data_IF_497684955778
#
_entry.id   IF_497684955778
#
_cell.length_a   1.000
_cell.length_b   1.000
_cell.length_c   1.000
_cell.angle_alpha   90.00
_cell.angle_beta   90.00
_cell.angle_gamma   90.00
#
_symmetry.space_group_name_H-M   'P 1'
#
loop_
_entity.id
_entity.type
_entity.pdbx_description
1 polymer ?
#
# COMPACT_ATOMS: atom_id res chain seq x y z
N UNK A 1 26.11 -25.72 -21.91
CA UNK A 1 25.77 -24.23 -21.07
C UNK A 1 24.93 -24.59 -20.47
N UNK A 2 23.77 -25.45 -20.58
CA UNK A 2 22.70 -24.97 -19.64
C UNK A 2 23.37 -25.94 -18.24
N UNK A 3 24.05 -27.01 -17.80
CA UNK A 3 24.46 -28.19 -17.25
C UNK A 3 26.00 -26.71 -16.37
N UNK A 4 26.52 -26.22 -17.17
CA UNK A 4 27.33 -25.16 -16.62
C UNK A 4 26.67 -23.56 -15.69
N UNK A 5 25.83 -23.01 -16.46
CA UNK A 5 25.12 -22.47 -15.89
C UNK A 5 24.16 -22.44 -14.79
N UNK A 6 23.82 -23.39 -14.73
CA UNK A 6 23.02 -24.44 -13.34
C UNK A 6 23.87 -24.53 -11.93
N UNK A 7 25.42 -24.90 -12.49
CA UNK A 7 26.78 -25.16 -11.54
C UNK A 7 26.76 -23.93 -10.89
N UNK A 8 27.09 -22.69 -12.03
CA UNK A 8 27.92 -21.54 -11.26
C UNK A 8 26.38 -20.82 -10.20
N UNK A 9 25.01 -20.99 -10.56
CA UNK A 9 23.95 -20.77 -9.98
C UNK A 9 24.31 -21.65 -8.81
N UNK A 10 24.08 -22.70 -8.12
CA UNK A 10 24.49 -23.33 -7.09
C UNK A 10 25.72 -22.65 -6.14
N UNK A 11 26.36 -23.01 -7.08
CA UNK A 11 28.26 -22.22 -6.19
C UNK A 11 27.45 -20.92 -5.63
N UNK A 12 27.00 -20.10 -6.30
CA UNK A 12 26.82 -18.72 -5.48
C UNK A 12 25.53 -18.42 -4.66
N UNK A 13 24.64 -19.24 -4.42
CA UNK A 13 23.71 -19.17 -3.71
C UNK A 13 24.09 -20.12 -2.46
N UNK A 14 25.43 -21.14 -2.34
CA UNK A 14 25.86 -21.67 -1.50
C UNK A 14 26.43 -20.97 -0.92
N UNK A 15 27.25 -19.98 -1.34
CA UNK A 15 28.24 -18.83 -0.83
C UNK A 15 27.57 -17.79 -0.23
N UNK A 16 26.06 -17.09 -0.43
CA UNK A 16 25.38 -16.84 0.12
C UNK A 16 24.53 -17.19 1.19
N UNK A 17 24.38 -18.60 1.02
CA UNK A 17 23.88 -18.87 2.74
C UNK A 17 24.83 -19.26 3.86
N UNK A 18 26.03 -19.41 3.40
CA UNK A 18 27.50 -19.53 4.08
C UNK A 18 27.72 -18.02 4.53
N UNK A 19 27.83 -17.32 3.79
CA UNK A 19 27.72 -15.89 4.63
C UNK A 19 26.70 -15.44 5.30
N UNK A 20 25.32 -15.40 5.11
CA UNK A 20 24.28 -15.18 5.91
C UNK A 20 24.65 -16.27 6.97
N UNK A 21 24.92 -17.36 7.26
CA UNK A 21 25.10 -17.48 8.39
C UNK A 21 26.47 -17.34 9.54
N UNK A 22 27.10 -17.20 8.92
CA UNK A 22 28.49 -16.61 9.23
C UNK A 22 28.05 -14.89 10.30
N UNK A 23 27.41 -14.04 8.91
CA UNK A 23 27.35 -13.26 9.61
C UNK A 23 26.19 -12.94 10.55
N UNK A 24 25.07 -13.49 10.50
CA UNK A 24 24.07 -13.98 11.55
C UNK A 24 24.75 -14.33 12.87
N UNK A 25 25.56 -15.61 12.90
CA UNK A 25 26.03 -16.21 14.19
C UNK A 25 26.96 -14.64 14.52
N UNK A 26 27.86 -14.01 13.99
CA UNK A 26 28.72 -12.69 14.93
C UNK A 26 27.49 -11.97 14.97
N UNK A 27 26.54 -11.51 14.50
CA UNK A 27 25.17 -10.60 15.17
C UNK A 27 24.20 -10.84 16.17
N UNK A 28 24.46 -12.13 16.73
CA UNK A 28 23.97 -12.99 17.78
C UNK A 28 24.88 -12.26 19.04
N UNK A 29 25.95 -12.18 18.98
CA UNK A 29 27.20 -11.14 19.88
C UNK A 29 27.48 -10.17 19.21
N UNK A 30 26.97 -9.07 18.74
CA UNK A 30 27.34 -7.83 17.98
C UNK A 30 28.55 -7.25 18.52
N UNK A 31 29.39 -7.20 17.24
CA UNK A 31 30.38 -6.44 17.59
C UNK A 31 30.24 -4.85 18.72
N UNK A 32 31.49 -4.82 19.43
CA UNK A 32 31.15 -3.58 20.03
C UNK A 32 31.67 -2.07 19.56
N UNK A 33 32.18 -2.43 18.68
CA UNK A 33 32.40 -1.06 17.69
C UNK A 33 31.76 -0.97 16.96
N UNK A 34 30.60 0.31 17.00
CA UNK A 34 29.31 0.92 15.93
C UNK A 34 29.59 0.85 14.57
N UNK A 35 30.99 0.91 14.16
CA UNK A 35 31.72 0.82 12.81
C UNK A 35 31.50 -0.82 12.08
N UNK A 36 32.12 -1.49 13.04
CA UNK A 36 32.32 -2.65 12.85
C UNK A 36 30.85 -3.75 12.44
N UNK A 37 29.59 -2.82 13.53
CA UNK A 37 28.23 -3.90 13.30
C UNK A 37 27.60 -2.92 12.18
N UNK A 38 28.04 -1.44 11.91
CA UNK A 38 27.07 -0.96 10.76
C UNK A 38 27.53 -1.84 9.15
N UNK A 39 29.19 -2.17 9.22
CA UNK A 39 29.34 -2.88 8.02
C UNK A 39 29.03 -4.08 8.18
N UNK A 40 29.10 -5.11 9.16
CA UNK A 40 28.41 -6.31 9.02
C UNK A 40 26.66 -6.00 8.94
N UNK A 41 25.79 -5.32 9.29
CA UNK A 41 24.60 -4.92 8.81
C UNK A 41 24.36 -4.70 7.44
N UNK A 42 25.46 -3.89 6.77
CA UNK A 42 25.53 -3.45 5.41
C UNK A 42 26.18 -4.70 4.52
N UNK A 43 26.29 -5.65 4.95
CA UNK A 43 26.76 -7.10 4.42
C UNK A 43 25.71 -7.53 4.84
N UNK A 44 24.67 -7.98 5.69
CA UNK A 44 23.67 -8.58 5.63
C UNK A 44 22.88 -8.12 5.09
N UNK A 45 22.53 -6.82 5.17
CA UNK A 45 21.34 -6.22 4.05
C UNK A 45 21.58 -6.83 2.77
N UNK A 46 22.82 -6.41 1.85
CA UNK A 46 23.23 -6.21 0.77
C UNK A 46 23.48 -8.48 0.69
N UNK A 47 23.63 -8.78 1.12
CA UNK A 47 23.04 -10.70 1.03
C UNK A 47 21.30 -10.89 0.43
N UNK A 48 20.88 -10.48 1.75
CA UNK A 48 19.20 -10.46 1.84
C UNK A 48 18.61 -10.04 0.43
N UNK A 49 19.28 -9.13 0.06
CA UNK A 49 18.43 -8.13 -1.66
C UNK A 49 18.65 -9.32 -2.57
N UNK A 50 19.68 -10.40 -2.41
CA UNK A 50 19.91 -11.05 -3.85
C UNK A 50 19.06 -12.58 -3.61
N UNK A 51 18.84 -11.98 -1.92
CA UNK A 51 17.64 -13.63 -1.47
C UNK A 51 16.17 -13.75 -1.97
N UNK A 52 15.32 -14.21 -2.75
CA UNK A 52 14.22 -13.81 -3.14
C UNK A 52 12.83 -14.91 -2.69
N UNK A 53 12.29 -14.72 -2.92
CA UNK A 53 10.95 -15.20 -2.18
C UNK A 53 10.71 -16.49 -2.45
N UNK A 54 10.51 -17.22 -0.97
CA UNK A 54 10.41 -18.56 -1.41
C UNK A 54 11.25 -19.68 -1.41
N UNK A 55 12.49 -19.01 -0.29
CA UNK A 55 13.71 -19.63 -0.75
C UNK A 55 13.93 -21.16 -0.33
N UNK A 56 15.19 -21.84 -0.50
CA UNK A 56 15.03 -23.30 -0.29
C UNK A 56 15.20 -23.91 1.29
N UNK A 57 15.38 -25.02 1.45
CA UNK A 57 15.43 -24.95 3.02
C UNK A 57 16.29 -25.03 3.41
N UNK A 58 17.45 -25.01 2.97
CA UNK A 58 19.11 -24.70 3.29
C UNK A 58 19.48 -23.20 3.57
N UNK A 59 18.98 -22.64 2.45
CA UNK A 59 18.75 -20.62 2.74
C UNK A 59 17.62 -20.16 4.07
N UNK A 60 16.45 -21.04 4.42
CA UNK A 60 15.92 -20.77 4.79
C UNK A 60 16.30 -21.27 7.05
N UNK A 61 17.10 -22.42 6.31
CA UNK A 61 17.91 -22.17 7.44
C UNK A 61 19.28 -21.64 7.80
N UNK A 62 20.00 -20.74 6.70
CA UNK A 62 21.03 -20.26 6.62
C UNK A 62 20.52 -18.57 7.51
N UNK A 63 18.93 -18.51 7.06
CA UNK A 63 18.74 -17.63 7.59
C UNK A 63 18.41 -16.90 8.99
N UNK A 64 18.23 -17.83 9.63
CA UNK A 64 17.71 -18.83 10.93
C UNK A 64 18.67 -17.51 12.18
N UNK A 65 20.32 -17.31 12.05
CA UNK A 65 20.66 -16.88 12.88
C UNK A 65 20.61 -15.33 12.97
N UNK A 66 20.33 -14.67 11.64
CA UNK A 66 20.29 -13.43 11.28
C UNK A 66 18.79 -12.81 11.98
N UNK A 67 17.70 -13.79 11.41
CA UNK A 67 16.38 -13.24 12.09
C UNK A 67 16.52 -13.49 13.07
N UNK A 68 16.82 -14.25 14.28
CA UNK A 68 17.26 -14.38 15.60
C UNK A 68 18.12 -13.00 16.07
N UNK A 69 19.01 -12.51 15.33
CA UNK A 69 19.60 -11.11 15.75
C UNK A 69 18.95 -10.28 15.51
N UNK A 70 18.16 -9.75 14.61
CA UNK A 70 17.52 -9.04 14.20
C UNK A 70 16.35 -8.28 15.05
N UNK A 71 15.84 -9.38 15.72
CA UNK A 71 15.07 -8.84 16.90
C UNK A 71 15.38 -9.07 18.31
N UNK A 72 16.66 -9.43 18.27
CA UNK A 72 17.75 -9.18 19.82
C UNK A 72 17.84 -8.18 20.20
N UNK A 73 17.42 -7.81 21.51
CA UNK A 73 17.14 -6.68 22.64
C UNK A 73 18.27 -5.51 21.82
N UNK A 74 19.88 -6.02 21.69
CA UNK A 74 21.13 -5.89 21.76
C UNK A 74 21.20 -4.73 20.01
N UNK A 75 20.02 -5.15 18.60
CA UNK A 75 19.88 -4.50 17.82
C UNK A 75 18.76 -3.66 18.15
N UNK A 76 17.45 -4.24 18.14
CA UNK A 76 16.17 -3.43 17.58
C UNK A 76 16.21 -2.26 18.45
N UNK A 77 16.65 -2.01 19.74
CA UNK A 77 16.56 -1.13 20.98
C UNK A 77 18.17 -0.61 21.36
N UNK A 78 18.97 -0.68 20.10
CA UNK A 78 20.38 0.28 20.16
C UNK A 78 19.88 1.85 20.04
N UNK A 79 20.73 2.34 21.09
CA UNK A 79 20.83 3.53 21.03
C UNK A 79 21.58 4.45 19.89
N UNK A 80 22.13 4.05 19.15
CA UNK A 80 22.44 4.71 17.72
C UNK A 80 21.29 4.27 16.63
N UNK A 81 20.92 5.59 16.21
CA UNK A 81 20.46 6.03 15.00
C UNK A 81 20.56 5.13 13.77
N UNK A 82 21.58 5.48 13.27
CA UNK A 82 22.04 4.71 12.00
C UNK A 82 21.86 2.99 12.53
N UNK A 83 22.70 2.28 13.60
CA UNK A 83 22.33 1.06 13.86
C UNK A 83 20.81 0.32 13.62
N UNK A 84 19.65 0.93 14.21
CA UNK A 84 18.70 0.85 14.27
C UNK A 84 18.47 1.39 12.67
N UNK A 85 18.54 1.89 12.14
CA UNK A 85 18.02 2.12 10.98
C UNK A 85 18.31 1.22 9.65
N UNK A 86 19.93 0.47 9.71
CA UNK A 86 19.96 -0.36 8.97
C UNK A 86 19.46 -1.77 9.70
N UNK A 87 18.90 -1.89 11.20
CA UNK A 87 18.22 -2.86 11.03
C UNK A 87 17.03 -3.19 10.99
N UNK A 88 15.84 -2.40 10.55
CA UNK A 88 14.76 -1.91 9.79
C UNK A 88 15.11 -2.28 8.61
N UNK A 89 16.09 -2.20 8.01
CA UNK A 89 15.92 -2.21 5.92
C UNK A 89 16.25 -3.50 6.29
N UNK A 90 16.81 -4.38 7.37
CA UNK A 90 17.33 -6.07 7.32
C UNK A 90 16.05 -6.48 7.64
N UNK A 91 15.38 -5.97 8.34
CA UNK A 91 14.03 -6.47 8.62
C UNK A 91 12.72 -6.61 7.69
N UNK A 92 13.23 -5.47 6.88
CA UNK A 92 12.25 -5.21 5.71
C UNK A 92 12.57 -6.43 4.69
N UNK A 93 14.15 -6.49 4.68
CA UNK A 93 14.47 -7.68 3.15
C UNK A 93 13.75 -9.09 3.98
N UNK A 94 13.81 -8.96 5.36
CA UNK A 94 13.37 -10.38 5.58
C UNK A 94 11.93 -11.08 5.50
N UNK A 95 11.07 -9.77 5.64
CA UNK A 95 9.75 -9.50 5.69
C UNK A 95 9.34 -9.62 4.30
N UNK A 96 10.29 -9.44 3.03
CA UNK A 96 10.06 -9.75 1.89
C UNK A 96 10.45 -11.28 1.54
N UNK A 97 11.74 -11.93 1.94
CA UNK A 97 12.07 -13.13 1.46
C UNK A 97 10.72 -14.03 2.25
N UNK A 98 10.41 -13.84 2.93
CA UNK A 98 9.34 -14.64 3.86
C UNK A 98 7.89 -14.91 3.53
N UNK A 99 7.54 -13.48 3.27
CA UNK A 99 6.35 -13.41 2.47
C UNK A 99 5.87 -14.49 2.03
N UNK A 100 4.68 -14.62 1.89
CA UNK A 100 3.43 -14.13 2.69
C UNK A 100 3.57 -14.61 3.60
N UNK A 101 4.39 -15.70 4.02
CA UNK A 101 4.28 -16.34 5.40
C UNK A 101 5.01 -15.56 6.53
N UNK A 102 4.44 -14.89 7.66
CA UNK A 102 5.27 -14.05 8.66
C UNK A 102 6.40 -14.22 8.97
N UNK A 103 7.45 -13.99 9.32
CA UNK A 103 9.05 -14.55 10.26
C UNK A 103 8.92 -14.01 11.41
N UNK A 104 7.72 -13.75 11.78
CA UNK A 104 7.22 -13.54 13.50
C UNK A 104 5.82 -13.35 14.16
N UNK A 105 5.85 -13.28 15.32
CA UNK A 105 4.55 -13.56 16.02
C UNK A 105 3.80 -12.08 15.63
N UNK A 106 2.41 -12.18 15.04
CA UNK A 106 1.77 -10.77 15.35
C UNK A 106 2.14 -9.57 15.94
N UNK A 107 2.35 -9.66 17.02
CA UNK A 107 2.84 -8.89 18.03
C UNK A 107 4.21 -8.07 17.59
N UNK A 108 4.99 -9.12 17.63
CA UNK A 108 6.59 -8.11 17.06
C UNK A 108 6.46 -7.73 15.49
N UNK A 109 5.42 -8.24 14.92
CA UNK A 109 5.34 -7.67 13.32
C UNK A 109 4.76 -6.13 13.49
N UNK A 110 3.53 -6.39 14.19
CA UNK A 110 3.46 -4.66 14.35
C UNK A 110 4.62 -3.77 14.95
N UNK A 111 5.37 -4.36 15.70
CA UNK A 111 6.67 -3.45 16.04
C UNK A 111 7.56 -3.04 15.16
N UNK A 112 7.80 -4.23 14.17
CA UNK A 112 8.39 -4.40 13.20
C UNK A 112 8.38 -3.32 12.08
N UNK A 113 6.63 -3.14 11.44
CA UNK A 113 5.83 -2.35 10.89
C UNK A 113 5.77 -0.85 11.46
N UNK A 114 5.60 -0.66 13.05
CA UNK A 114 5.81 0.58 12.98
C UNK A 114 7.34 0.71 12.62
N UNK A 115 8.18 0.60 13.15
CA UNK A 115 9.72 0.80 12.59
C UNK A 115 10.21 1.14 10.81
N UNK A 116 9.63 0.18 10.14
CA UNK A 116 9.72 0.88 8.78
C UNK A 116 8.57 1.86 8.11
N UNK A 117 7.47 2.55 8.92
CA UNK A 117 6.68 3.11 8.74
C UNK A 117 7.89 4.98 9.47
N UNK A 118 8.48 4.25 10.41
CA UNK A 118 9.49 5.44 10.63
C UNK A 118 10.04 5.72 9.99
N UNK A 119 10.73 4.41 9.35
CA UNK A 119 12.14 4.71 8.36
C UNK A 119 11.64 5.49 7.41
N UNK A 120 9.78 5.82 7.23
CA UNK A 120 9.42 6.69 5.55
C UNK A 120 9.53 8.24 5.94
N UNK A 121 10.04 8.38 7.44
CA UNK A 121 10.06 10.14 7.85
C UNK A 121 11.37 10.20 7.05
N UNK A 122 12.34 9.26 7.07
CA UNK A 122 13.83 10.07 6.45
C UNK A 122 13.70 10.37 4.62
N UNK A 123 12.54 10.21 3.98
CA UNK A 123 12.29 10.42 2.56
C UNK A 123 11.95 12.36 2.83
N UNK A 124 11.63 13.06 4.03
CA UNK A 124 11.39 14.24 3.99
C UNK A 124 11.85 15.24 4.05
N UNK A 125 13.31 14.34 4.65
CA UNK A 125 14.82 15.25 3.88
C UNK A 125 15.63 14.48 2.67
N UNK A 126 16.51 15.29 2.20
CA UNK A 126 17.78 14.01 1.66
C UNK A 126 18.40 14.08 2.89
N UNK A 127 18.47 13.13 3.23
CA UNK A 127 19.31 12.76 4.13
C UNK A 127 20.01 11.57 4.08
N UNK A 128 20.87 11.09 5.59
CA UNK A 128 22.13 10.32 5.22
C UNK A 128 21.54 8.89 4.82
N UNK A 129 19.98 8.55 4.74
CA UNK A 129 19.31 7.24 4.95
C UNK A 129 18.05 7.56 3.60
N UNK A 130 18.16 8.65 3.23
CA UNK A 130 17.26 8.58 1.95
C UNK A 130 17.12 7.60 1.10
N UNK A 131 18.38 7.34 0.78
CA UNK A 131 18.50 6.21 -0.15
C UNK A 131 18.02 4.75 0.25
N UNK A 132 18.41 4.05 1.38
CA UNK A 132 17.49 3.03 2.34
C UNK A 132 16.53 3.73 2.44
N UNK A 133 15.90 4.25 2.84
CA UNK A 133 14.12 5.13 2.79
C UNK A 133 13.68 4.26 2.10
N UNK A 134 14.18 4.94 0.15
CA UNK A 134 13.75 4.53 -1.17
C UNK A 134 13.71 3.01 -0.93
N UNK A 135 14.44 2.64 -0.97
CA UNK A 135 15.05 1.35 -1.20
C UNK A 135 13.36 0.31 0.16
N UNK A 136 13.41 0.44 1.29
CA UNK A 136 12.58 0.46 2.18
C UNK A 136 10.79 0.20 1.34
N UNK A 137 11.05 1.04 1.27
CA UNK A 137 9.20 1.90 0.47
C UNK A 137 9.28 1.03 -1.02
N UNK A 138 9.93 1.04 -1.69
CA UNK A 138 9.78 0.21 -2.94
C UNK A 138 9.71 -1.21 -2.54
N UNK A 139 10.18 -1.91 -1.97
CA UNK A 139 10.10 -3.15 -0.87
C UNK A 139 9.13 -3.51 -0.23
N UNK A 140 8.23 -2.53 0.24
CA UNK A 140 7.32 -2.95 1.05
C UNK A 140 6.04 -2.66 -0.16
N UNK A 141 6.13 -1.73 -1.33
CA UNK A 141 5.15 -2.00 -2.35
C UNK A 141 5.22 -3.18 -3.41
N UNK A 142 6.52 -3.28 -3.99
CA UNK A 142 7.08 -4.56 -4.69
C UNK A 142 5.54 -5.71 -3.95
N UNK A 143 6.46 -6.33 -3.23
CA UNK A 143 5.65 -7.36 -2.60
C UNK A 143 4.74 -7.15 -1.82
N UNK A 144 3.97 -5.99 -1.90
CA UNK A 144 2.28 -5.58 -1.46
C UNK A 144 2.84 -5.71 0.50
N UNK A 145 3.97 -5.40 0.88
CA UNK A 145 4.09 -6.04 2.83
C UNK A 145 2.43 -5.06 3.50
N UNK A 146 2.47 -3.89 2.87
CA UNK A 146 1.83 -3.01 3.65
C UNK A 146 0.12 -3.89 3.96
N UNK A 147 -0.31 -4.89 2.88
CA UNK A 147 -1.63 -5.60 3.41
C UNK A 147 -1.79 -6.51 4.88
N UNK A 148 -0.16 -6.56 4.85
CA UNK A 148 0.00 -7.04 6.96
C UNK A 148 -0.50 -6.35 7.40
N UNK A 149 -1.05 -4.86 7.50
CA UNK A 149 -1.56 -3.91 8.17
C UNK A 149 -2.84 -4.32 8.60
N UNK A 150 -3.70 -4.42 7.52
CA UNK A 150 -4.94 -5.08 7.41
C UNK A 150 -4.95 -6.13 8.31
N UNK A 151 -4.18 -6.98 7.74
CA UNK A 151 -4.48 -8.59 8.46
C UNK A 151 -4.56 -8.32 10.11
N UNK A 152 -3.40 -7.48 10.41
CA UNK A 152 -3.11 -7.42 11.97
C UNK A 152 -3.83 -6.09 12.49
N UNK A 153 -5.20 -5.83 12.14
CA UNK A 153 -6.28 -4.72 12.72
C UNK A 153 -5.57 -3.47 12.69
N UNK A 154 -4.07 -3.46 12.44
CA UNK A 154 -3.67 -1.86 12.33
C UNK A 154 -4.11 -0.85 12.33
N UNK A 155 -5.32 -0.15 11.88
CA UNK A 155 -5.97 0.86 11.79
C UNK A 155 -5.04 2.47 11.42
N UNK A 156 -4.57 2.69 12.93
CA UNK A 156 -4.29 3.61 13.65
C UNK A 156 -2.81 3.81 12.47
N UNK A 157 -1.90 2.81 12.13
CA UNK A 157 -0.87 2.76 11.69
C UNK A 157 -1.63 3.02 9.97
N UNK A 158 -2.29 2.64 9.64
CA UNK A 158 -2.70 2.74 8.34
C UNK A 158 -2.92 4.39 7.88
N UNK A 159 -3.95 4.90 8.80
CA UNK A 159 -3.86 6.31 8.78
C UNK A 159 -2.76 7.07 8.96
N UNK A 160 -1.56 6.57 9.97
CA UNK A 160 -0.21 7.46 9.95
C UNK A 160 0.31 7.28 8.60
N UNK A 161 0.17 6.19 7.95
CA UNK A 161 1.16 6.00 6.52
C UNK A 161 0.59 7.43 5.62
N UNK A 162 -0.87 7.31 5.43
CA UNK A 162 -1.37 8.30 4.61
C UNK A 162 -1.18 9.70 5.02
N UNK A 163 -0.83 10.02 6.21
CA UNK A 163 -0.70 11.61 6.66
C UNK A 163 0.74 11.63 6.42
N UNK A 164 1.51 10.55 6.76
CA UNK A 164 3.08 10.66 6.59
C UNK A 164 3.18 11.15 5.26
N UNK A 165 2.74 10.48 4.17
CA UNK A 165 3.01 10.32 2.77
C UNK A 165 2.26 11.47 2.09
N UNK A 166 1.32 12.33 2.65
CA UNK A 166 0.54 13.33 1.89
C UNK A 166 1.79 14.73 2.52
N UNK A 167 2.04 14.59 4.03
CA UNK A 167 3.54 15.37 4.53
C UNK A 167 4.94 15.47 3.61
N UNK A 168 4.96 14.10 3.01
CA UNK A 168 6.68 14.18 2.83
C UNK A 168 6.35 14.42 1.56
N UNK A 169 5.45 14.03 0.76
CA UNK A 169 6.22 13.94 -0.39
C UNK A 169 6.14 15.33 -1.54
N UNK A 170 7.27 15.80 -2.06
CA UNK A 170 8.01 16.61 -2.66
C UNK A 170 8.21 16.31 -4.16
N UNK A 171 8.61 17.65 -4.83
CA UNK A 171 8.61 17.80 -6.42
C UNK A 171 9.83 17.24 -6.44
N UNK A 172 11.00 16.83 -5.82
CA UNK A 172 12.24 16.50 -5.75
C UNK A 172 12.17 15.00 -6.01
N UNK A 173 11.30 14.12 -5.14
CA UNK A 173 11.70 12.66 -5.39
C UNK A 173 11.90 12.18 -6.91
N UNK A 174 12.52 10.81 -6.56
CA UNK A 174 12.53 10.16 -7.68
C UNK A 174 11.28 9.39 -8.14
N UNK A 175 10.56 9.23 -9.17
CA UNK A 175 9.50 9.15 -9.64
C UNK A 175 8.99 7.82 -8.91
N UNK A 176 9.96 6.79 -8.73
CA UNK A 176 9.99 5.45 -7.65
C UNK A 176 9.01 5.84 -6.64
N UNK A 177 9.50 6.98 -5.96
CA UNK A 177 8.96 7.28 -4.63
C UNK A 177 7.71 7.55 -4.63
N UNK A 178 6.99 8.26 -5.70
CA UNK A 178 5.45 8.73 -5.78
C UNK A 178 4.83 7.35 -6.34
N UNK A 179 5.31 6.90 -7.37
CA UNK A 179 4.37 5.39 -7.58
C UNK A 179 4.17 4.58 -6.51
N UNK A 180 5.09 4.00 -5.64
CA UNK A 180 5.49 3.41 -4.48
C UNK A 180 4.57 3.83 -3.04
N UNK A 181 4.51 5.02 -2.82
CA UNK A 181 3.59 5.84 -1.77
C UNK A 181 2.00 5.72 -2.41
N UNK A 182 1.92 6.19 -4.13
CA UNK A 182 0.42 5.60 -4.38
C UNK A 182 -0.28 4.28 -4.53
N UNK A 183 0.49 3.34 -4.79
CA UNK A 183 0.68 1.97 -4.72
C UNK A 183 0.34 1.83 -3.10
N UNK A 184 0.97 1.38 -2.38
CA UNK A 184 0.21 1.24 -1.06
C UNK A 184 -0.42 1.97 -0.75
N UNK A 185 -0.98 3.55 -0.54
CA UNK A 185 -2.22 3.97 -0.29
C UNK A 185 -3.22 3.37 -1.15
N UNK A 186 -3.39 2.60 -2.37
CA UNK A 186 -4.11 2.28 -3.45
C UNK A 186 -4.32 0.86 -2.50
N UNK A 187 -3.17 0.02 -1.83
CA UNK A 187 -3.85 -1.44 -1.67
C UNK A 187 -4.54 -1.14 -0.36
N UNK A 188 -4.00 -0.35 0.61
CA UNK A 188 -4.71 -0.05 2.09
C UNK A 188 -6.26 0.03 1.55
N UNK A 189 -6.51 0.64 0.77
CA UNK A 189 -8.20 0.92 0.00
C UNK A 189 -8.24 -0.21 -0.37
N UNK A 190 -8.14 -0.60 -1.35
CA UNK A 190 -9.27 -1.60 -1.82
C UNK A 190 -8.94 -3.01 -1.44
N UNK A 191 -8.03 -3.36 -0.15
CA UNK A 191 -8.28 -4.82 0.17
C UNK A 191 -8.46 -4.38 1.45
N UNK A 192 -9.14 -3.31 2.07
CA UNK A 192 -9.94 -2.96 3.55
C UNK A 192 -11.33 -3.56 3.25
N UNK A 193 -11.79 -4.12 3.89
CA UNK A 193 -13.04 -4.55 4.09
C UNK A 193 -14.40 -3.65 4.35
N UNK A 194 -14.04 -2.83 5.17
CA UNK A 194 -14.54 -1.71 5.75
C UNK A 194 -13.44 0.04 6.03
N UNK A 195 -14.15 1.18 5.08
CA UNK A 195 -13.49 1.99 5.15
C UNK A 195 -13.73 3.46 6.23
N UNK A 196 -12.92 3.99 7.62
CA UNK A 196 -13.48 4.68 8.45
C UNK A 196 -13.41 6.11 7.52
N UNK A 197 -13.81 6.89 7.68
CA UNK A 197 -13.61 8.64 7.12
C UNK A 197 -12.61 9.12 8.06
N UNK A 198 -11.81 8.26 9.01
CA UNK A 198 -10.76 8.88 9.64
C UNK A 198 -9.82 8.23 8.93
N UNK A 199 -9.79 7.54 7.81
CA UNK A 199 -8.88 7.52 7.23
C UNK A 199 -8.33 7.63 5.60
N UNK A 200 -9.88 8.32 5.10
CA UNK A 200 -10.23 9.40 4.14
C UNK A 200 -10.04 10.91 4.15
N UNK A 201 -9.76 11.28 5.26
CA UNK A 201 -9.68 12.39 5.91
C UNK A 201 -8.50 12.88 5.10
N UNK A 202 -7.07 12.67 5.85
CA UNK A 202 -6.18 13.08 4.89
C UNK A 202 -6.26 13.22 3.60
N UNK A 203 -6.63 12.09 2.48
CA UNK A 203 -6.52 12.37 1.05
C UNK A 203 -8.08 12.90 0.82
N UNK A 204 -8.83 13.37 1.33
CA UNK A 204 -10.01 14.42 0.86
C UNK A 204 -9.02 15.67 1.62
N UNK A 205 -8.17 15.65 2.77
CA UNK A 205 -7.71 17.24 2.97
C UNK A 205 -6.76 17.80 1.80
N UNK A 206 -5.93 16.80 1.22
CA UNK A 206 -4.82 17.16 0.43
C UNK A 206 -5.36 17.41 -0.90
N UNK A 207 -6.65 16.77 -1.35
CA UNK A 207 -7.20 17.70 -2.46
C UNK A 207 -8.32 18.62 -2.60
N UNK A 208 -8.16 19.43 -1.68
CA UNK A 208 -8.66 21.04 -0.94
C UNK A 208 -8.99 21.94 -1.64
N UNK A 209 -9.41 22.41 -2.49
CA UNK A 209 -9.05 23.65 -3.09
C UNK A 209 -7.83 24.51 -3.21
N UNK A 210 -7.66 24.64 -1.72
CA UNK A 210 -6.56 25.47 -0.78
C UNK A 210 -5.27 24.59 -0.90
N UNK A 211 -5.55 22.81 -0.83
CA UNK A 211 -3.90 22.54 -1.04
C UNK A 211 -3.38 22.19 -1.92
N UNK A 212 -4.40 22.13 -3.31
CA UNK A 212 -4.03 22.33 -4.55
C UNK A 212 -3.01 22.75 -5.12
N UNK A 213 -3.05 24.14 -4.07
CA UNK A 213 -2.28 25.63 -4.30
C UNK A 213 -1.24 25.34 -3.71
N UNK A 214 -0.98 24.95 -2.20
CA UNK A 214 -0.05 24.88 -1.35
C UNK A 214 0.80 24.32 -1.22
N UNK A 215 0.14 22.90 -2.09
CA UNK A 215 1.14 21.60 -1.70
C UNK A 215 0.44 20.84 -2.68
N UNK A 216 0.83 21.20 -4.50
CA UNK A 216 0.50 20.42 -5.26
C UNK A 216 0.35 19.16 -5.80
N UNK A 217 1.65 18.63 -5.37
CA UNK A 217 2.52 17.27 -5.31
C UNK A 217 2.04 16.61 -4.41
N UNK A 218 1.39 16.87 -3.25
CA UNK A 218 0.80 16.00 -2.34
C UNK A 218 -1.01 16.07 -2.91
N UNK A 219 -1.34 16.92 -3.46
CA UNK A 219 -3.09 16.99 -4.06
C UNK A 219 -2.73 15.89 -4.86
N UNK A 220 -1.43 16.14 -6.16
CA UNK A 220 -1.61 15.04 -7.30
C UNK A 220 -1.41 13.65 -6.71
N UNK A 221 -0.81 13.46 -4.95
CA UNK A 221 -0.87 12.24 -4.95
C UNK A 221 -2.08 11.61 -4.78
N UNK A 222 -2.76 12.65 -3.44
CA UNK A 222 -4.39 12.15 -3.27
C UNK A 222 -5.28 11.80 -4.40
N UNK A 223 -5.24 12.97 -4.99
CA UNK A 223 -6.25 12.78 -6.37
C UNK A 223 -6.04 11.50 -7.27
N UNK A 224 -4.75 10.90 -7.34
CA UNK A 224 -4.27 9.41 -8.30
C UNK A 224 -4.46 8.46 -7.43
N UNK A 225 -4.64 8.42 -6.20
CA UNK A 225 -5.23 7.07 -5.17
C UNK A 225 -6.83 7.27 -4.91
N UNK A 226 -7.18 8.45 -5.46
CA UNK A 226 -8.76 8.67 -4.86
C UNK A 226 -9.15 8.20 -6.25
N UNK A 227 -8.66 8.36 -7.32
CA UNK A 227 -9.10 7.74 -8.94
C UNK A 227 -9.06 6.31 -8.93
N UNK A 228 -7.60 5.68 -8.29
CA UNK A 228 -7.67 4.44 -8.63
C UNK A 228 -8.85 3.56 -7.65
N UNK A 229 -9.33 4.63 -6.33
CA UNK A 229 -10.02 3.67 -5.58
C UNK A 229 -11.37 4.27 -5.81
N UNK A 230 -11.70 4.85 -6.96
CA UNK A 230 -12.80 5.51 -6.98
C UNK A 230 -14.43 4.60 -6.80
N UNK A 231 -14.42 3.49 -7.46
CA UNK A 231 -15.28 2.78 -7.32
C UNK A 231 -15.52 2.15 -5.47
N UNK A 232 -14.37 1.87 -4.62
CA UNK A 232 -14.58 1.67 -3.25
C UNK A 232 -14.75 2.84 -2.30
N UNK A 233 -14.15 4.05 -2.53
CA UNK A 233 -14.30 5.22 -1.70
C UNK A 233 -15.63 5.65 -2.31
N UNK A 234 -16.74 5.58 -2.93
CA UNK A 234 -17.66 6.60 -3.47
C UNK A 234 -18.69 6.62 -2.46
N UNK A 235 -19.28 5.30 -2.15
CA UNK A 235 -20.33 5.14 -1.35
C UNK A 235 -19.90 5.76 0.11
N UNK A 236 -18.71 6.09 0.58
CA UNK A 236 -18.67 6.64 1.66
C UNK A 236 -18.90 8.51 1.51
N UNK A 237 -18.22 8.70 0.22
CA UNK A 237 -18.44 9.87 -0.07
C UNK A 237 -19.35 10.97 -0.17
N UNK A 238 -20.53 9.55 -0.63
CA UNK A 238 -22.01 10.35 -0.73
C UNK A 238 -22.64 9.96 0.37
N UNK A 239 -22.38 9.22 1.07
CA UNK A 239 -23.24 9.45 2.51
C UNK A 239 -22.68 10.75 3.09
N UNK A 240 -20.88 10.85 2.91
CA UNK A 240 -20.70 12.50 3.79
C UNK A 240 -21.38 13.52 2.68
N UNK A 241 -21.83 13.75 1.72
CA UNK A 241 -22.24 14.40 0.77
C UNK A 241 -23.77 15.02 1.99
N UNK A 242 -24.38 13.64 2.01
CA UNK A 242 -25.87 13.41 2.36
C UNK A 242 -26.49 13.81 3.75
N UNK A 243 -25.07 13.47 4.55
CA UNK A 243 -25.15 13.96 5.85
C UNK A 243 -24.66 15.33 6.09
N UNK A 244 -24.14 16.24 4.92
CA UNK A 244 -23.31 17.43 5.32
C UNK A 244 -22.32 17.59 6.28
N UNK A 245 -21.82 16.40 6.57
CA UNK A 245 -20.82 16.93 6.68
C UNK A 245 -19.49 17.05 5.96
N UNK A 246 -19.61 17.13 4.39
CA UNK A 246 -18.64 17.61 3.03
C UNK A 246 -19.40 18.23 2.63
N UNK A 247 -18.88 18.85 1.89
CA UNK A 247 -19.18 20.46 0.74
C UNK A 247 -18.39 19.91 -0.46
N UNK A 248 -19.07 19.81 -1.53
CA UNK A 248 -17.87 19.42 -2.35
C UNK A 248 -17.44 21.07 -3.27
N UNK A 249 -18.22 22.22 -3.27
CA UNK A 249 -17.26 23.42 -3.25
C UNK A 249 -16.06 23.90 -2.62
N UNK A 250 -15.29 22.48 -1.60
CA UNK A 250 -14.39 23.11 -1.12
C UNK A 250 -13.20 22.43 -1.76
N UNK A 251 -13.74 21.22 -2.71
CA UNK A 251 -12.84 20.16 -3.06
C UNK A 251 -12.40 20.60 -4.45
N UNK A 252 -11.38 19.72 -5.14
CA UNK A 252 -11.04 20.02 -7.10
C UNK A 252 -12.21 18.63 -7.55
N UNK A 253 -12.24 18.49 -8.62
CA UNK A 253 -13.34 18.24 -9.24
C UNK A 253 -13.22 16.42 -8.97
N UNK A 254 -12.04 15.92 -8.54
CA UNK A 254 -11.88 14.55 -8.65
C UNK A 254 -12.79 13.96 -7.42
N UNK A 255 -13.46 14.63 -6.64
CA UNK A 255 -14.40 14.39 -5.62
C UNK A 255 -15.89 14.52 -6.30
N UNK A 256 -16.45 15.37 -7.07
CA UNK A 256 -17.26 15.95 -7.74
C UNK A 256 -17.44 14.93 -9.00
N UNK A 257 -16.37 14.24 -9.23
CA UNK A 257 -16.11 13.37 -10.39
C UNK A 257 -16.60 11.86 -9.72
N UNK A 258 -15.63 11.69 -8.87
CA UNK A 258 -16.30 10.28 -8.44
C UNK A 258 -17.83 9.95 -7.61
N UNK A 259 -18.18 11.06 -7.44
CA UNK A 259 -19.43 11.18 -6.75
C UNK A 259 -20.81 11.05 -7.60
N UNK A 260 -20.24 11.48 -9.07
CA UNK A 260 -21.34 11.78 -9.95
C UNK A 260 -21.50 10.86 -11.27
N UNK A 261 -19.96 10.04 -10.56
CA UNK A 261 -20.16 8.62 -11.37
C UNK A 261 -21.37 7.43 -11.66
N UNK A 262 -21.73 7.09 -12.49
CA UNK A 262 -22.97 6.14 -12.51
C UNK A 262 -22.37 4.42 -11.96
N UNK A 263 -23.10 4.14 -11.02
CA UNK A 263 -22.46 2.82 -10.48
C UNK A 263 -22.75 2.01 -11.93
N UNK A 264 -21.23 1.04 -11.71
CA UNK A 264 -21.58 -0.14 -13.22
C UNK A 264 -23.24 -0.80 -13.87
N UNK A 265 -23.62 -0.99 -12.40
CA UNK A 265 -25.45 -1.76 -12.58
C UNK A 265 -26.05 -0.70 -13.44
N UNK A 266 -26.00 0.68 -13.10
CA UNK A 266 -26.91 1.55 -14.25
C UNK A 266 -26.55 2.15 -15.03
N UNK A 267 -24.53 1.89 -15.70
CA UNK A 267 -24.64 2.31 -17.10
C UNK A 267 -24.83 0.47 -17.84
N UNK A 268 -25.25 -0.35 -17.71
CA UNK A 268 -25.75 -1.26 -18.25
C UNK A 268 -27.29 -0.85 -18.08
N UNK A 269 -28.03 -0.60 -17.46
CA UNK A 269 -29.63 -0.23 -17.98
C UNK A 269 -29.66 1.04 -18.50
N UNK A 270 -28.77 2.26 -18.32
CA UNK A 270 -28.78 3.06 -19.09
C UNK A 270 -28.74 2.53 -20.70
N UNK A 271 -27.36 1.93 -20.81
CA UNK A 271 -26.87 1.57 -22.33
C UNK A 271 -28.14 0.31 -23.03
N UNK A 272 -28.48 -0.43 -22.15
CA UNK A 272 -29.90 -1.15 -22.55
C UNK A 272 -31.27 -0.45 -22.96
N UNK A 273 -31.28 0.72 -22.11
CA UNK A 273 -32.22 1.73 -22.24
C UNK A 273 -31.97 2.38 -23.81
N UNK A 274 -31.16 2.93 -23.67
CA UNK A 274 -30.40 3.73 -25.01
C UNK A 274 -30.75 2.69 -26.11
N UNK A 275 -30.70 1.47 -26.14
CA UNK A 275 -30.37 0.89 -27.13
C UNK A 275 -32.24 0.43 -27.40
N UNK A 276 -32.70 0.05 -26.80
CA UNK A 276 -34.34 -0.22 -26.97
C UNK A 276 -35.03 1.10 -27.53
N UNK A 277 -34.26 2.55 -26.91
CA UNK A 277 -34.63 3.69 -27.44
C UNK A 277 -34.03 3.85 -29.41
N UNK A 278 -33.20 3.75 -29.35
CA UNK A 278 -32.65 3.74 -30.77
C UNK A 278 -32.85 2.37 -31.93
N UNK A 279 -33.25 0.95 -31.24
CA UNK A 279 -34.35 0.24 -31.57
C UNK A 279 -36.15 0.77 -32.46
N UNK A 280 -36.17 1.97 -32.15
CA UNK A 280 -37.39 2.27 -32.64
C UNK A 280 -39.05 1.57 -32.34
N UNK A 281 -38.76 1.33 -31.04
CA UNK A 281 -40.10 0.52 -30.58
C UNK A 281 -41.05 1.92 -30.12
N UNK A 282 -41.79 2.69 -31.09
CA UNK A 282 -42.49 3.14 -31.20
C UNK A 282 -44.26 2.68 -30.30
N UNK A 283 -44.16 2.73 -28.60
CA UNK A 283 -45.53 2.34 -28.37
C UNK A 283 -46.54 3.53 -29.16
N UNK A 284 -46.89 3.04 -30.16
CA UNK A 284 -48.22 3.53 -30.74
C UNK A 284 -49.46 3.32 -30.38
N UNK A 285 -50.05 3.85 -29.51
CA UNK A 285 -51.05 4.19 -29.16
C UNK A 285 -52.07 4.19 -30.46
N UNK A 286 -52.85 2.88 -30.83
CA UNK A 286 -53.40 2.83 -31.89
C UNK A 286 -54.98 2.53 -31.05
N UNK A 287 -55.99 3.69 -31.23
CA UNK A 287 -57.28 3.38 -30.88
C UNK A 287 -57.87 2.31 -30.53
N UNK A 288 -58.57 1.35 -30.17
CA UNK A 288 -59.40 0.62 -30.33
C UNK A 288 -60.85 1.22 -30.22
N UNK A 289 -61.91 1.33 -30.69
CA UNK A 289 -63.29 2.23 -30.12
C UNK A 289 -63.86 1.47 -29.91
N UNK A 290 -64.24 0.88 -28.69
CA UNK A 290 -65.20 -0.08 -28.05
C UNK A 290 -66.33 1.10 -27.72
N UNK A 291 -67.85 0.40 -28.76
CA UNK A 291 -69.04 1.80 -28.50
C UNK A 291 -69.60 1.10 -26.75
N UNK A 292 -70.19 1.93 -25.97
CA UNK A 292 -70.83 1.92 -25.36
C UNK A 292 -72.08 1.51 -25.69
N UNK A 293 -72.48 0.45 -24.68
CA UNK A 293 -74.08 -0.30 -25.18
C UNK A 293 -74.19 -0.11 -23.52
N UNK A 294 -75.44 1.18 -23.40
CA UNK A 294 -75.87 0.97 -22.42
C UNK A 294 -77.62 -0.16 -22.28
N UNK A 295 -77.96 -0.85 -21.36
CA UNK A 295 -78.55 -1.54 -21.05
C UNK A 295 -78.84 -1.88 -19.46
N UNK A 296 -78.99 -1.37 -18.27
CA UNK A 296 -80.31 -1.35 -17.64
C UNK A 296 -80.56 -2.73 -16.72
N UNK A 297 -80.59 -2.27 -15.61
CA UNK A 297 -81.37 -3.21 -14.64
C UNK A 297 -81.30 -4.55 -13.70
N UNK A 298 -82.02 -3.89 -12.89
CA UNK A 298 -82.10 -5.00 -11.94
C UNK A 298 -81.46 -6.28 -11.29
N UNK A 299 -81.37 -6.56 -9.93
CA UNK A 299 -81.68 -6.70 -8.69
C UNK A 299 -80.85 -6.46 -7.77
#
# INVERSE_FOLDING_TARGET
MAASASSTLDSSQKEIEDELKDCGIRLIVPPPSTEELLNLLDKVESLLVKVGQAPSDSMKDALRPVMRAMVGSELLKNADVDVKFSVVSCLCELSRITAPQQPYDDGLMKEIFQLIVRAFEELSHSARHYYKAVHILETVADVKACLMLLDLECDALVIEIFQLFLRIIRPDHPNVVFTSMEEIMTLLIEESDEISMELLQPLLDSVRKENQICSPISSKLGEKVLKECASTVRPYLVEALKSRSMNLDDYGDIVASICNEMPEGEQMLHSQTEQLKNIGISNASHGCRVRAKKKQNAK
#
